data_IF_794714971215
#
_entry.id   IF_794714971215
#
_cell.length_a   1.000
_cell.length_b   1.000
_cell.length_c   1.000
_cell.angle_alpha   90.00
_cell.angle_beta   90.00
_cell.angle_gamma   90.00
#
_symmetry.space_group_name_H-M   'P 1'
#
loop_
_entity.id
_entity.type
_entity.pdbx_description
1 polymer ?
#
# COMPACT_ATOMS: atom_id res chain seq x y z
N UNK A 1 37.18 45.40 -19.06
CA UNK A 1 36.92 45.06 -18.10
C UNK A 1 36.62 43.32 -18.34
N UNK A 2 37.55 42.33 -18.10
CA UNK A 2 38.25 40.81 -18.67
C UNK A 2 36.58 40.08 -17.71
N UNK A 3 35.71 39.58 -18.03
CA UNK A 3 35.24 38.44 -16.84
C UNK A 3 36.13 37.42 -16.60
N UNK A 4 36.78 36.76 -17.55
CA UNK A 4 38.04 36.17 -16.79
C UNK A 4 38.71 36.22 -15.71
N UNK A 5 38.75 37.95 -15.89
CA UNK A 5 40.17 38.37 -14.49
C UNK A 5 39.03 38.28 -13.43
N UNK A 6 38.14 38.30 -13.26
CA UNK A 6 36.82 38.76 -12.55
C UNK A 6 36.88 37.05 -11.45
N UNK A 7 36.98 35.97 -12.71
CA UNK A 7 36.45 34.83 -12.20
C UNK A 7 37.86 34.38 -11.82
N UNK A 8 39.35 34.86 -11.87
CA UNK A 8 40.23 33.96 -11.51
C UNK A 8 40.68 34.60 -10.07
N UNK A 9 40.23 35.75 -10.03
CA UNK A 9 40.06 36.79 -8.67
C UNK A 9 39.38 35.95 -7.32
N UNK A 10 38.30 35.75 -8.29
CA UNK A 10 37.37 35.05 -7.02
C UNK A 10 37.74 33.46 -6.65
N UNK A 11 38.58 32.49 -7.56
CA UNK A 11 38.92 31.27 -7.62
C UNK A 11 39.99 31.41 -6.26
N UNK A 12 40.98 32.29 -6.79
CA UNK A 12 41.79 32.61 -5.68
C UNK A 12 41.19 33.07 -3.97
N UNK A 13 40.11 33.68 -4.50
CA UNK A 13 38.95 34.20 -2.79
C UNK A 13 38.93 32.63 -2.01
N UNK A 14 38.76 31.97 -3.04
CA UNK A 14 37.22 30.67 -2.46
C UNK A 14 38.91 29.35 -2.09
N UNK A 15 40.03 29.42 -2.46
CA UNK A 15 41.41 28.52 -2.27
C UNK A 15 41.42 29.04 -0.71
N UNK A 16 40.80 28.36 0.33
CA UNK A 16 41.51 28.47 1.57
C UNK A 16 42.41 27.62 1.48
N UNK A 17 43.45 28.33 2.07
CA UNK A 17 45.05 27.61 2.32
C UNK A 17 44.53 26.14 3.19
N UNK A 18 45.69 25.74 3.20
CA UNK A 18 45.72 24.11 3.03
C UNK A 18 45.79 24.01 5.14
N UNK A 19 45.68 24.88 5.93
CA UNK A 19 46.15 24.75 7.21
C UNK A 19 44.39 25.46 7.46
N UNK A 20 43.74 26.23 6.99
CA UNK A 20 42.75 26.48 6.95
C UNK A 20 41.63 25.51 6.63
N UNK A 21 41.88 24.76 6.10
CA UNK A 21 41.19 23.11 5.46
C UNK A 21 41.09 22.35 6.65
N UNK A 22 42.68 22.00 7.03
CA UNK A 22 42.91 21.32 8.36
C UNK A 22 42.02 21.64 9.02
N UNK A 23 42.17 22.89 9.85
CA UNK A 23 41.40 23.48 10.71
C UNK A 23 39.78 23.06 11.25
N UNK A 24 39.24 23.30 9.75
CA UNK A 24 38.08 23.16 9.33
C UNK A 24 37.70 21.49 9.54
N UNK A 25 38.37 20.51 8.89
CA UNK A 25 38.25 19.50 8.72
C UNK A 25 38.16 18.78 10.63
N UNK A 26 39.01 19.19 11.64
CA UNK A 26 39.50 19.00 12.70
C UNK A 26 38.25 19.56 13.40
N UNK A 27 37.94 20.97 13.38
CA UNK A 27 36.41 21.11 13.78
C UNK A 27 35.23 20.16 13.42
N UNK A 28 35.13 20.35 12.54
CA UNK A 28 34.21 19.37 11.95
C UNK A 28 34.47 17.79 12.82
N UNK A 29 35.75 17.10 12.82
CA UNK A 29 35.86 15.39 13.26
C UNK A 29 35.60 16.34 14.64
N UNK A 30 35.60 17.08 15.49
CA UNK A 30 35.21 17.22 16.83
C UNK A 30 33.92 17.35 17.39
N UNK A 31 33.46 18.12 16.41
CA UNK A 31 31.31 18.25 16.54
C UNK A 31 31.32 17.08 16.08
N UNK A 32 31.49 15.97 15.32
CA UNK A 32 31.16 14.44 15.36
C UNK A 32 31.23 13.97 16.05
N UNK A 33 32.41 13.89 17.28
CA UNK A 33 32.48 12.99 18.44
C UNK A 33 31.52 13.69 19.20
N UNK A 34 31.53 14.48 19.64
CA UNK A 34 30.58 15.37 20.50
C UNK A 34 29.10 14.55 20.41
N UNK A 35 28.72 14.93 19.01
CA UNK A 35 27.28 14.32 18.49
C UNK A 35 27.05 12.53 18.84
N UNK A 36 28.59 11.86 18.75
CA UNK A 36 28.55 10.57 18.49
C UNK A 36 28.02 10.11 20.26
N UNK A 37 29.28 10.60 20.64
CA UNK A 37 29.68 10.02 22.22
C UNK A 37 28.15 10.54 23.04
N UNK A 38 27.17 11.82 22.55
CA UNK A 38 26.05 11.72 23.30
C UNK A 38 24.58 11.11 22.91
N UNK A 39 25.40 10.53 21.63
CA UNK A 39 24.25 9.48 21.07
C UNK A 39 24.48 8.48 21.75
N UNK A 40 25.77 7.61 21.94
CA UNK A 40 26.01 6.61 22.72
C UNK A 40 25.44 6.49 24.30
N UNK A 41 25.46 7.59 24.73
CA UNK A 41 25.37 7.52 26.11
C UNK A 41 23.90 7.74 26.31
N UNK A 42 22.94 7.72 25.30
CA UNK A 42 22.09 7.53 25.53
C UNK A 42 21.42 6.25 25.97
N UNK A 43 20.98 5.69 27.04
CA UNK A 43 20.58 4.68 27.79
C UNK A 43 19.94 3.68 26.41
N UNK A 44 20.16 2.68 25.86
CA UNK A 44 19.45 2.04 24.99
C UNK A 44 18.30 1.99 25.54
N UNK A 45 17.18 2.28 25.53
CA UNK A 45 16.02 1.90 25.26
C UNK A 45 16.29 1.04 23.38
N UNK A 46 16.85 0.08 24.28
CA UNK A 46 16.37 -1.30 23.09
C UNK A 46 14.98 -0.71 23.22
N UNK A 47 14.51 -0.15 22.22
CA UNK A 47 12.88 0.00 21.65
C UNK A 47 12.70 -2.04 21.62
N UNK A 48 12.29 -2.50 22.43
CA UNK A 48 12.31 -3.84 22.92
C UNK A 48 11.56 -4.25 21.61
N UNK A 49 12.12 -4.95 20.79
CA UNK A 49 12.21 -4.90 19.00
C UNK A 49 10.77 -6.31 19.53
N UNK A 50 9.38 -5.37 18.89
CA UNK A 50 8.51 -5.99 19.25
C UNK A 50 8.35 -7.64 18.38
N UNK A 51 8.35 -9.24 19.06
CA UNK A 51 8.40 -10.35 18.27
C UNK A 51 7.41 -10.16 17.29
N UNK A 52 8.25 -10.07 16.35
CA UNK A 52 7.27 -10.46 14.72
C UNK A 52 6.99 -11.64 14.24
N UNK A 53 7.87 -12.19 15.09
CA UNK A 53 7.85 -14.16 14.60
C UNK A 53 7.55 -14.78 15.83
N UNK A 54 6.36 -15.57 15.31
CA UNK A 54 5.65 -16.74 16.47
C UNK A 54 5.92 -17.86 15.31
N UNK A 55 6.87 -19.01 16.01
CA UNK A 55 6.74 -20.22 15.87
C UNK A 55 5.56 -21.02 15.30
N UNK A 56 4.68 -22.03 14.55
CA UNK A 56 4.17 -22.72 14.56
C UNK A 56 4.06 -23.61 15.60
N UNK A 57 2.79 -23.96 16.49
CA UNK A 57 2.85 -24.98 17.75
C UNK A 57 3.38 -25.92 17.14
N UNK A 58 4.69 -26.68 18.16
CA UNK A 58 4.65 -28.33 17.45
C UNK A 58 3.46 -29.59 17.11
N UNK A 59 3.49 -30.57 16.53
CA UNK A 59 2.46 -31.30 16.72
C UNK A 59 1.92 -31.89 17.88
N UNK A 60 2.81 -32.47 18.68
CA UNK A 60 2.49 -32.54 20.26
C UNK A 60 1.29 -31.59 21.24
N UNK A 61 1.06 -30.48 21.02
CA UNK A 61 0.36 -29.05 21.07
C UNK A 61 -0.78 -29.38 20.81
N UNK A 62 -2.02 -30.33 20.82
CA UNK A 62 -3.09 -30.43 20.69
C UNK A 62 -4.07 -29.33 20.43
N UNK A 63 -3.79 -28.66 22.05
CA UNK A 63 -4.35 -27.39 22.35
C UNK A 63 -4.08 -26.48 21.12
N UNK A 64 -2.81 -26.04 21.02
CA UNK A 64 -2.10 -24.93 20.08
C UNK A 64 -2.51 -24.91 19.13
N UNK A 65 -2.42 -25.93 18.42
CA UNK A 65 -3.37 -26.42 17.17
C UNK A 65 -4.53 -26.02 16.99
N UNK A 66 -5.55 -26.61 17.73
CA UNK A 66 -6.92 -26.45 17.80
C UNK A 66 -6.98 -24.84 17.68
N UNK A 67 -6.41 -23.82 18.85
CA UNK A 67 -6.61 -22.70 18.87
C UNK A 67 -6.35 -21.84 17.83
N UNK A 68 -4.95 -22.14 17.19
CA UNK A 68 -4.62 -21.35 15.72
C UNK A 68 -5.72 -21.86 14.64
N UNK A 69 -6.31 -22.76 14.00
CA UNK A 69 -7.42 -23.27 13.93
C UNK A 69 -8.97 -22.50 13.92
N UNK A 70 -8.89 -22.06 14.87
CA UNK A 70 -10.11 -21.47 15.01
C UNK A 70 -9.99 -20.11 15.54
N UNK A 71 -8.82 -19.12 15.72
CA UNK A 71 -8.65 -17.87 15.20
C UNK A 71 -8.30 -17.63 13.80
N UNK A 72 -7.78 -18.63 13.36
CA UNK A 72 -7.29 -18.72 11.86
C UNK A 72 -9.24 -18.38 11.04
N UNK A 73 -9.78 -19.79 11.06
CA UNK A 73 -11.47 -19.79 10.42
C UNK A 73 -11.90 -18.44 10.93
N UNK A 74 -11.81 -17.99 12.08
CA UNK A 74 -12.68 -16.38 12.65
C UNK A 74 -12.05 -15.57 11.78
N UNK A 75 -10.72 -15.67 11.14
CA UNK A 75 -10.26 -14.39 10.51
C UNK A 75 -10.80 -14.30 9.05
N UNK A 76 -10.34 -15.47 8.47
CA UNK A 76 -10.91 -15.88 7.25
C UNK A 76 -12.65 -15.24 6.93
N UNK A 77 -13.43 -15.64 7.91
CA UNK A 77 -14.45 -15.73 7.83
C UNK A 77 -14.90 -14.46 8.15
N UNK A 78 -14.17 -13.59 9.00
CA UNK A 78 -14.12 -11.31 8.93
C UNK A 78 -13.76 -10.89 7.61
N UNK A 79 -12.59 -11.59 7.08
CA UNK A 79 -12.04 -11.29 5.93
C UNK A 79 -13.42 -11.40 4.45
N UNK A 80 -13.87 -12.53 4.77
CA UNK A 80 -14.74 -12.94 3.56
C UNK A 80 -16.44 -12.32 3.46
N UNK A 81 -16.50 -12.00 5.20
CA UNK A 81 -17.93 -10.80 5.24
C UNK A 81 -17.27 -9.64 4.91
N UNK A 82 -16.23 -8.81 4.80
CA UNK A 82 -15.67 -7.87 4.55
C UNK A 82 -16.02 -7.36 2.89
N UNK A 83 -15.62 -8.52 2.30
CA UNK A 83 -15.98 -9.21 0.63
C UNK A 83 -16.92 -8.55 0.16
N UNK A 84 -17.08 -7.76 -1.43
CA UNK A 84 -17.91 -7.56 -1.64
C UNK A 84 -18.45 -8.65 -2.62
N UNK A 85 -20.15 -9.23 -2.47
CA UNK A 85 -20.96 -9.57 -2.69
C UNK A 85 -21.07 -9.17 -4.17
N UNK A 86 -21.53 -10.24 -4.86
CA UNK A 86 -22.30 -10.00 -6.76
C UNK A 86 -23.50 -8.97 -6.85
N UNK A 87 -24.64 -8.82 -5.92
CA UNK A 87 -24.92 -8.09 -5.64
C UNK A 87 -24.88 -6.78 -5.37
N UNK A 88 -23.75 -6.72 -4.06
CA UNK A 88 -23.38 -4.74 -3.92
C UNK A 88 -22.43 -4.62 -4.62
N UNK A 89 -22.19 -5.45 -5.86
CA UNK A 89 -21.05 -5.12 -7.29
C UNK A 89 -22.63 -4.58 -8.06
N UNK A 90 -23.23 -4.69 -8.35
CA UNK A 90 -24.07 -4.70 -9.10
C UNK A 90 -24.68 -3.17 -8.44
N UNK A 91 -24.93 -3.07 -7.23
CA UNK A 91 -25.78 -1.89 -6.66
C UNK A 91 -24.52 -0.54 -7.06
N UNK A 92 -23.08 -1.23 -6.82
CA UNK A 92 -22.23 0.02 -7.47
C UNK A 92 -22.20 0.15 -8.52
N UNK A 93 -22.46 -0.65 -9.67
CA UNK A 93 -22.11 -0.19 -11.10
C UNK A 93 -23.36 0.83 -11.20
N UNK A 94 -24.68 0.24 -10.36
CA UNK A 94 -25.89 0.89 -10.72
C UNK A 94 -25.95 2.73 -10.45
N UNK A 95 -25.30 2.58 -9.28
CA UNK A 95 -24.89 3.95 -8.29
C UNK A 95 -24.09 4.98 -9.00
N UNK A 96 -23.00 4.29 -9.44
CA UNK A 96 -21.86 4.75 -10.75
C UNK A 96 -22.91 4.96 -11.93
N UNK A 97 -23.24 4.25 -12.37
CA UNK A 97 -24.06 5.42 -13.66
C UNK A 97 -25.09 6.39 -13.77
N UNK A 98 -25.58 6.22 -12.04
CA UNK A 98 -26.32 7.57 -11.94
C UNK A 98 -25.79 9.08 -11.65
N UNK A 99 -24.53 8.65 -11.18
CA UNK A 99 -23.21 9.77 -11.04
C UNK A 99 -22.51 10.00 -12.27
N UNK A 100 -22.77 9.90 -13.63
CA UNK A 100 -22.06 9.97 -14.81
C UNK A 100 -21.87 11.25 -15.12
N UNK A 101 -20.73 11.61 -15.15
CA UNK A 101 -20.87 12.86 -16.52
C UNK A 101 -21.81 13.72 -17.06
N UNK A 102 -22.14 14.33 -17.09
CA UNK A 102 -23.39 15.26 -17.72
C UNK A 102 -22.70 15.87 -19.26
N UNK A 103 -22.23 14.79 -19.97
CA UNK A 103 -21.65 15.10 -21.57
C UNK A 103 -22.11 13.66 -22.07
N UNK A 104 -21.91 12.57 -21.56
CA UNK A 104 -21.81 11.41 -22.46
C UNK A 104 -23.13 10.91 -22.75
N UNK A 105 -23.64 11.31 -24.07
CA UNK A 105 -24.80 11.31 -25.13
C UNK A 105 -24.33 9.80 -25.50
N UNK A 106 -22.86 9.69 -25.93
CA UNK A 106 -22.46 8.20 -26.60
C UNK A 106 -22.97 7.01 -25.84
N UNK A 107 -24.04 6.21 -26.74
CA UNK A 107 -24.12 4.74 -25.56
C UNK A 107 -23.10 3.52 -24.99
N UNK A 108 -21.79 4.27 -25.76
CA UNK A 108 -20.78 3.04 -25.24
C UNK A 108 -20.07 3.42 -24.26
N UNK A 109 -19.39 4.24 -24.38
CA UNK A 109 -18.38 4.92 -22.95
C UNK A 109 -18.79 5.89 -22.14
N UNK A 110 -18.88 5.54 -20.54
CA UNK A 110 -19.35 6.23 -19.46
C UNK A 110 -17.78 6.95 -18.65
N UNK A 111 -18.23 7.93 -18.51
CA UNK A 111 -16.98 8.86 -18.24
C UNK A 111 -17.71 9.36 -16.46
N UNK A 112 -16.63 9.44 -15.94
CA UNK A 112 -16.92 10.35 -14.58
C UNK A 112 -15.99 11.27 -13.65
N UNK A 113 -16.78 12.19 -13.69
CA UNK A 113 -15.66 13.90 -13.11
C UNK A 113 -15.14 13.31 -11.43
N UNK A 114 -14.02 13.79 -10.73
CA UNK A 114 -13.24 13.78 -9.92
C UNK A 114 -14.69 14.53 -8.65
N UNK A 115 -15.38 15.17 -8.76
CA UNK A 115 -16.80 15.74 -7.88
C UNK A 115 -17.24 14.95 -7.95
N UNK A 116 -18.01 14.01 -8.93
CA UNK A 116 -19.20 13.11 -9.02
C UNK A 116 -18.31 11.68 -8.40
N UNK A 117 -17.32 11.22 -8.58
CA UNK A 117 -16.74 10.24 -7.92
C UNK A 117 -16.90 10.21 -6.44
N UNK A 118 -16.35 11.33 -5.96
CA UNK A 118 -16.97 12.06 -4.35
C UNK A 118 -18.34 11.93 -3.80
N UNK A 119 -19.21 12.16 -4.96
CA UNK A 119 -20.46 12.04 -4.10
C UNK A 119 -21.02 10.37 -4.42
N UNK A 120 -20.40 9.63 -4.84
CA UNK A 120 -20.52 8.81 -5.48
C UNK A 120 -20.14 7.75 -4.12
N UNK A 121 -18.84 7.81 -3.72
CA UNK A 121 -18.42 7.94 -2.39
C UNK A 121 -18.68 7.84 -1.28
N UNK A 122 -19.26 8.84 -0.85
CA UNK A 122 -20.97 9.19 0.16
C UNK A 122 -21.75 8.43 -0.65
N UNK A 123 -22.47 8.31 -1.06
CA UNK A 123 -23.75 7.17 -1.61
C UNK A 123 -23.17 5.29 -1.25
N UNK A 124 -22.23 5.55 -1.66
CA UNK A 124 -22.09 3.83 -1.99
C UNK A 124 -21.63 3.28 -0.23
N UNK A 125 -22.22 2.22 -0.28
CA UNK A 125 -21.72 1.16 0.88
C UNK A 125 -20.44 1.27 2.12
N UNK A 126 -20.52 1.31 3.18
CA UNK A 126 -19.15 1.83 3.48
C UNK A 126 -17.89 0.28 3.12
N UNK A 127 -18.34 -1.07 3.08
CA UNK A 127 -17.20 -1.65 2.76
C UNK A 127 -16.83 -0.99 1.18
N UNK A 128 -17.39 -0.86 0.13
CA UNK A 128 -16.55 -0.43 -0.99
C UNK A 128 -16.04 1.12 -0.93
N UNK A 129 -16.08 2.05 -0.22
CA UNK A 129 -15.70 3.47 0.30
C UNK A 129 -14.09 2.92 0.28
N UNK A 130 -13.39 1.98 0.77
CA UNK A 130 -11.99 1.43 0.24
C UNK A 130 -11.31 1.48 -0.87
N UNK A 131 -12.42 1.30 -1.91
CA UNK A 131 -11.92 1.25 -3.12
C UNK A 131 -11.43 2.74 -3.70
N UNK A 132 -12.95 3.93 -3.29
CA UNK A 132 -12.68 4.94 -3.55
C UNK A 132 -11.80 5.94 -2.86
N UNK A 133 -10.40 5.94 -3.71
CA UNK A 133 -9.32 6.98 -3.19
C UNK A 133 -8.64 7.42 -3.97
N UNK A 134 -8.42 8.51 -3.94
CA UNK A 134 -7.69 10.00 -5.24
C UNK A 134 -6.02 8.83 -5.63
N UNK A 135 -5.37 8.24 -5.30
CA UNK A 135 -4.62 7.24 -6.24
C UNK A 135 -5.57 6.51 -6.73
N UNK A 136 -6.20 6.21 -6.56
CA UNK A 136 -6.97 5.12 -8.17
C UNK A 136 -7.73 5.72 -8.90
N UNK A 137 -8.38 6.91 -8.39
CA UNK A 137 -8.48 8.19 -9.30
C UNK A 137 -7.42 8.11 -10.76
N UNK A 138 -6.58 8.86 -10.14
CA UNK A 138 -5.24 9.24 -10.25
C UNK A 138 -4.97 8.27 -11.55
N UNK A 139 -4.38 6.64 -11.04
CA UNK A 139 -4.12 5.78 -11.74
C UNK A 139 -5.12 5.23 -12.82
N UNK A 140 -6.56 5.71 -13.15
CA UNK A 140 -7.21 5.36 -13.76
C UNK A 140 -7.34 6.45 -15.39
N UNK A 141 -6.98 7.26 -14.86
CA UNK A 141 -6.88 8.64 -15.46
C UNK A 141 -6.11 8.71 -16.76
N UNK A 142 -6.14 7.93 -17.56
CA UNK A 142 -5.17 7.57 -18.86
C UNK A 142 -5.31 8.70 -19.96
N UNK A 143 -4.76 9.64 -19.44
CA UNK A 143 -4.66 10.70 -20.32
C UNK A 143 -5.59 11.40 -20.85
N UNK A 144 -7.04 11.67 -20.54
CA UNK A 144 -7.97 11.84 -21.37
C UNK A 144 -7.86 13.44 -20.89
N UNK A 145 -7.95 14.57 -21.92
CA UNK A 145 -7.86 15.76 -22.07
C UNK A 145 -9.13 16.74 -20.90
N UNK A 146 -9.90 15.90 -20.69
CA UNK A 146 -10.96 16.22 -19.70
C UNK A 146 -10.62 15.44 -17.90
N UNK A 147 -9.64 15.04 -17.91
CA UNK A 147 -8.92 14.71 -16.76
C UNK A 147 -10.73 13.51 -15.60
N UNK A 148 -11.19 12.53 -16.99
CA UNK A 148 -12.24 11.98 -16.30
C UNK A 148 -11.27 10.68 -15.92
N UNK A 149 -12.23 9.88 -15.46
CA UNK A 149 -12.16 8.34 -15.95
C UNK A 149 -13.40 7.24 -16.34
N UNK A 150 -12.95 6.24 -17.14
CA UNK A 150 -14.19 5.44 -17.73
C UNK A 150 -14.38 4.31 -16.80
N UNK A 151 -15.70 4.51 -16.28
CA UNK A 151 -16.35 4.02 -15.45
C UNK A 151 -16.46 2.27 -15.51
N UNK A 152 -16.30 2.76 -16.56
CA UNK A 152 -16.11 0.50 -17.30
C UNK A 152 -14.27 0.04 -16.16
N UNK A 153 -13.54 1.12 -16.50
CA UNK A 153 -12.49 0.31 -15.75
C UNK A 153 -12.62 0.69 -14.78
N UNK A 154 -13.06 1.67 -14.42
CA UNK A 154 -13.08 1.73 -12.52
C UNK A 154 -13.76 0.30 -11.79
N UNK A 155 -14.82 0.25 -12.42
CA UNK A 155 -15.90 -1.08 -12.30
C UNK A 155 -14.87 -2.71 -12.48
N UNK A 156 -13.73 -2.34 -13.26
CA UNK A 156 -13.41 -3.55 -13.62
C UNK A 156 -12.34 -3.81 -12.51
N UNK A 157 -11.30 -2.91 -12.04
CA UNK A 157 -10.67 -2.42 -10.73
C UNK A 157 -10.97 -2.79 -9.65
N UNK A 158 -12.27 -2.70 -9.15
CA UNK A 158 -13.09 -3.37 -8.11
C UNK A 158 -12.88 -4.71 -8.64
N UNK A 159 -13.37 -5.01 -9.31
CA UNK A 159 -13.67 -6.25 -9.83
C UNK A 159 -12.21 -7.28 -9.42
N UNK A 160 -11.57 -6.63 -10.42
CA UNK A 160 -10.22 -7.38 -10.26
C UNK A 160 -9.74 -7.76 -8.92
N UNK A 161 -9.39 -6.51 -8.20
CA UNK A 161 -9.43 -6.51 -6.57
C UNK A 161 -9.96 -7.57 -5.98
N UNK A 162 -11.28 -7.97 -6.25
CA UNK A 162 -12.33 -8.37 -4.84
C UNK A 162 -11.88 -9.87 -5.81
N UNK A 163 -11.81 -9.90 -6.78
CA UNK A 163 -11.27 -10.86 -7.09
C UNK A 163 -9.79 -12.22 -6.57
N UNK A 164 -8.91 -11.08 -6.11
CA UNK A 164 -7.41 -11.23 -5.51
C UNK A 164 -8.10 -11.82 -4.48
N UNK A 165 -8.76 -11.19 -3.72
CA UNK A 165 -8.99 -10.96 -2.51
C UNK A 165 -9.93 -12.84 -2.62
N UNK A 166 -10.80 -12.64 -3.31
CA UNK A 166 -11.71 -13.99 -3.33
C UNK A 166 -10.26 -15.44 -3.38
N UNK A 167 -9.68 -15.08 -4.30
CA UNK A 167 -8.68 -15.79 -4.54
C UNK A 167 -7.82 -16.35 -3.56
N UNK A 168 -7.32 -15.45 -2.66
CA UNK A 168 -6.28 -15.56 -1.34
C UNK A 168 -7.35 -16.06 -0.22
N UNK A 169 -8.64 -15.68 -0.26
CA UNK A 169 -9.40 -16.60 0.93
C UNK A 169 -9.34 -17.74 0.64
N UNK A 170 -9.91 -18.68 -1.01
CA UNK A 170 -9.94 -19.76 -1.25
C UNK A 170 -8.61 -20.73 -1.12
N UNK A 171 -7.78 -20.30 -1.06
CA UNK A 171 -6.28 -20.52 -1.62
C UNK A 171 -5.66 -20.88 0.05
N UNK A 172 -6.30 -20.14 1.19
CA UNK A 172 -6.36 -19.83 2.50
C UNK A 172 -6.73 -21.17 3.23
N UNK A 173 -8.46 -21.55 2.63
CA UNK A 173 -9.08 -22.26 3.35
C UNK A 173 -8.42 -23.56 3.11
N UNK A 174 -7.84 -23.40 2.53
CA UNK A 174 -6.87 -25.75 1.90
C UNK A 174 -5.63 -25.58 2.58
N UNK A 175 -5.14 -24.51 2.92
CA UNK A 175 -3.77 -24.57 3.47
C UNK A 175 -4.81 -24.90 5.33
N UNK A 176 -4.70 -26.51 5.92
CA UNK A 176 -5.38 -26.69 6.52
C UNK A 176 -4.41 -26.39 7.94
N UNK A 177 -2.68 -26.34 7.73
CA UNK A 177 -1.68 -26.28 8.96
C UNK A 177 -1.37 -25.11 9.22
N UNK A 178 -1.72 -24.14 8.21
CA UNK A 178 -1.20 -22.51 8.11
C UNK A 178 0.17 -22.82 7.72
N UNK A 179 0.85 -23.37 7.18
CA UNK A 179 2.14 -23.33 7.21
C UNK A 179 3.00 -22.85 5.74
N UNK A 180 1.51 -22.24 5.10
CA UNK A 180 1.47 -20.87 4.11
C UNK A 180 2.29 -21.81 2.60
N UNK A 181 1.93 -23.01 2.14
CA UNK A 181 2.03 -23.84 1.11
C UNK A 181 0.92 -24.60 1.06
N UNK A 182 0.57 -25.08 -0.30
CA UNK A 182 -0.56 -26.19 -0.18
C UNK A 182 0.18 -27.38 -0.88
N UNK A 183 -0.15 -28.55 -0.34
CA UNK A 183 0.12 -29.97 -0.73
C UNK A 183 -0.46 -30.88 -1.49
N UNK A 184 -0.43 -31.44 -2.51
CA UNK A 184 -1.39 -32.12 -3.62
C UNK A 184 -2.04 -33.09 -2.69
N UNK A 185 -1.63 -33.97 -1.44
CA UNK A 185 -1.86 -35.02 -0.65
C UNK A 185 -3.09 -34.91 0.06
N UNK A 186 -3.30 -33.47 0.61
CA UNK A 186 -4.40 -32.99 1.16
C UNK A 186 -5.67 -31.80 0.47
N UNK A 187 -5.17 -31.92 -0.81
CA UNK A 187 -5.74 -30.87 -1.65
C UNK A 187 -6.42 -31.67 -2.78
N UNK A 188 -6.11 -32.57 -2.96
CA UNK A 188 -6.90 -33.38 -4.58
C UNK A 188 -8.00 -34.69 -4.27
N UNK A 189 -7.85 -35.34 -2.38
CA UNK A 189 -8.56 -36.16 -2.41
C UNK A 189 -10.03 -35.60 -1.96
N UNK A 190 -10.52 -34.17 -1.94
CA UNK A 190 -11.65 -33.45 -1.59
C UNK A 190 -12.29 -33.21 -3.11
N UNK A 191 -11.63 -33.21 -4.47
CA UNK A 191 -12.08 -32.85 -5.27
C UNK A 191 -12.73 -34.27 -6.58
N UNK A 192 -12.02 -35.82 -5.86
CA UNK A 192 -12.62 -36.81 -6.35
C UNK A 192 -13.76 -37.26 -5.78
#
# INVERSE_FOLDING_TARGET
MDFKSLLEETLSTLELSDDQKKKNIEKEVKVFKEVHDSLSDRPNENIEIPKFFISLPKPEDSLGIKLLEDARSRHLNKISKDLLDHNELKDLYSLLCQHQSVGDKDEGEKFIDYKNFLKAKEAVVPKCRKFFTPTTFAKLQQGDPDGRINLTAFFNYVMRKTWHYQTRVGLSLYDIKGQGYLRETHSLERFS
#
